data_IF_195827772650
#
_entry.id   IF_195827772650
#
_cell.length_a   1.000
_cell.length_b   1.000
_cell.length_c   1.000
_cell.angle_alpha   90.00
_cell.angle_beta   90.00
_cell.angle_gamma   90.00
#
_symmetry.space_group_name_H-M   'P 1'
#
loop_
_entity.id
_entity.type
_entity.pdbx_description
1 polymer ?
#
# COMPACT_ATOMS: atom_id res chain seq x y z
N UNK A 1 -13.93 6.23 24.75
CA UNK A 1 -15.27 7.21 24.74
C UNK A 1 -16.80 6.57 24.41
N UNK A 2 -17.59 7.38 24.13
CA UNK A 2 -18.87 7.41 24.45
C UNK A 2 -19.37 8.02 22.91
N UNK A 3 -19.93 7.24 22.01
CA UNK A 3 -20.27 7.08 20.82
C UNK A 3 -22.08 6.97 20.77
N UNK A 4 -22.96 7.39 19.68
CA UNK A 4 -24.25 7.22 19.46
C UNK A 4 -24.45 7.15 18.49
N UNK A 5 -24.63 6.07 17.68
CA UNK A 5 -25.44 5.49 16.48
C UNK A 5 -24.20 5.89 15.18
N UNK A 6 -22.95 5.86 15.63
CA UNK A 6 -22.56 6.22 14.34
C UNK A 6 -21.55 5.41 13.74
N UNK A 7 -21.46 5.02 12.58
CA UNK A 7 -20.88 4.08 11.87
C UNK A 7 -19.24 4.54 12.30
N UNK A 8 -17.75 3.70 12.27
CA UNK A 8 -16.81 3.93 12.69
C UNK A 8 -15.75 3.20 11.79
N UNK A 9 -15.33 3.47 10.95
CA UNK A 9 -14.04 2.51 10.06
C UNK A 9 -12.96 3.01 10.06
N UNK A 10 -12.34 2.35 9.54
CA UNK A 10 -11.06 2.04 8.95
C UNK A 10 -9.62 3.12 10.62
N UNK A 11 -10.20 2.50 11.49
CA UNK A 11 -9.69 2.62 12.84
C UNK A 11 -8.69 1.73 13.68
N UNK A 12 -7.65 2.25 14.20
CA UNK A 12 -6.65 1.30 15.15
C UNK A 12 -6.69 1.57 16.14
N UNK A 13 -6.06 0.44 17.45
CA UNK A 13 -5.46 0.36 18.66
C UNK A 13 -4.20 -0.28 18.55
N UNK A 14 -3.49 0.00 19.13
CA UNK A 14 -2.15 -0.51 20.02
C UNK A 14 -1.35 -0.13 20.99
N UNK A 15 -1.77 1.21 21.28
CA UNK A 15 -1.72 1.33 23.08
C UNK A 15 -2.49 1.11 24.03
N UNK A 16 -2.36 0.93 24.78
CA UNK A 16 -2.83 0.38 26.11
C UNK A 16 -3.38 1.40 26.75
N UNK A 17 -4.89 0.90 27.26
CA UNK A 17 -6.27 1.22 27.28
C UNK A 17 -6.65 1.01 28.99
N UNK A 18 -6.67 1.53 29.77
CA UNK A 18 -6.85 1.08 31.13
C UNK A 18 -8.34 2.17 31.07
N UNK A 19 -8.59 1.45 32.15
CA UNK A 19 -9.95 2.61 33.42
C UNK A 19 -9.85 1.80 34.76
N UNK A 20 -9.84 2.81 35.22
CA UNK A 20 -9.45 2.76 36.70
C UNK A 20 -10.64 2.62 37.51
N UNK A 21 -11.53 2.40 36.90
CA UNK A 21 -13.01 2.60 37.56
C UNK A 21 -13.14 1.09 37.77
N UNK A 22 -13.84 0.38 39.21
CA UNK A 22 -14.50 -1.08 39.13
C UNK A 22 -15.46 -1.04 37.82
N UNK A 23 -16.79 -0.27 37.65
CA UNK A 23 -17.78 -0.72 37.22
C UNK A 23 -17.26 0.57 35.84
N UNK A 24 -17.70 -0.20 34.31
CA UNK A 24 -17.67 0.89 33.39
C UNK A 24 -17.42 -0.36 31.90
N UNK A 25 -17.07 0.19 31.10
CA UNK A 25 -17.40 -0.08 29.49
C UNK A 25 -15.57 0.36 29.29
N UNK A 26 -14.88 -1.08 28.70
CA UNK A 26 -13.76 -0.68 27.95
C UNK A 26 -13.57 -1.42 26.73
N UNK A 27 -12.99 -0.85 25.63
CA UNK A 27 -12.93 -1.53 24.13
C UNK A 27 -11.62 -0.94 23.68
N UNK A 28 -11.18 -1.77 22.48
CA UNK A 28 -9.80 -1.24 21.82
C UNK A 28 -10.15 -0.13 21.03
N UNK A 29 -11.12 0.13 20.53
CA UNK A 29 -11.81 0.95 19.68
C UNK A 29 -12.65 1.85 20.31
N UNK A 30 -13.73 1.63 20.95
CA UNK A 30 -14.60 2.36 21.53
C UNK A 30 -14.92 1.60 23.26
N UNK A 31 -15.48 1.94 24.11
CA UNK A 31 -15.75 1.72 25.23
C UNK A 31 -17.48 1.66 25.25
N UNK A 32 -17.96 2.68 24.74
CA UNK A 32 -19.53 2.45 24.62
C UNK A 32 -20.48 3.00 23.68
N UNK A 33 -20.81 2.24 23.11
CA UNK A 33 -21.88 2.57 22.07
C UNK A 33 -23.38 2.51 22.84
N UNK A 34 -24.13 3.36 22.33
CA UNK A 34 -25.63 3.64 21.98
C UNK A 34 -26.28 3.67 21.09
N UNK A 35 -27.31 3.08 20.38
CA UNK A 35 -27.68 2.33 19.93
C UNK A 35 -26.48 0.86 18.89
N UNK A 36 -26.78 1.21 17.44
CA UNK A 36 -26.24 0.50 16.85
C UNK A 36 -24.88 0.43 16.74
N UNK A 37 -24.10 -0.52 16.87
CA UNK A 37 -22.41 -0.37 16.78
C UNK A 37 -22.51 -1.04 15.15
N UNK A 38 -21.52 0.01 14.71
CA UNK A 38 -20.56 -0.69 13.07
C UNK A 38 -19.73 -0.52 13.06
N UNK A 39 -19.03 -1.48 13.17
CA UNK A 39 -17.51 -0.77 13.02
C UNK A 39 -16.92 -1.78 11.54
N UNK A 40 -16.17 -1.17 10.93
CA UNK A 40 -15.64 -1.51 9.71
C UNK A 40 -14.49 -1.44 9.43
N UNK A 41 -13.50 -2.24 8.65
CA UNK A 41 -12.29 -2.32 8.45
C UNK A 41 -11.00 -1.32 10.06
N UNK A 42 -11.64 -2.32 11.17
CA UNK A 42 -10.85 -1.91 12.48
C UNK A 42 -10.39 -3.16 12.86
N UNK A 43 -9.22 -2.67 13.83
CA UNK A 43 -8.54 -3.54 14.42
C UNK A 43 -8.31 -2.97 15.65
N UNK A 44 -7.57 -4.12 16.85
CA UNK A 44 -6.98 -3.45 18.02
C UNK A 44 -5.98 -4.56 18.56
N UNK A 45 -5.02 -4.04 18.70
CA UNK A 45 -3.69 -5.07 18.75
C UNK A 45 -3.32 -3.83 20.05
N UNK A 46 -3.66 -3.32 20.64
CA UNK A 46 -3.51 -2.41 22.05
C UNK A 46 -4.05 -3.41 23.39
N UNK A 47 -2.92 -3.51 24.59
CA UNK A 47 -3.86 -4.06 24.99
C UNK A 47 -4.98 -3.74 26.59
N UNK A 48 -5.78 -4.05 26.94
CA UNK A 48 -6.49 -3.79 27.71
C UNK A 48 -6.92 -4.06 29.32
N UNK A 49 -7.24 -3.02 30.06
CA UNK A 49 -6.95 -3.37 31.60
C UNK A 49 -7.97 -2.59 32.24
N UNK A 50 -8.72 -3.25 33.09
CA UNK A 50 -10.18 -2.69 33.94
C UNK A 50 -11.64 -2.59 32.81
N UNK A 51 -12.47 -1.80 34.46
CA UNK A 51 -13.77 -2.35 33.46
C UNK A 51 -14.17 -3.48 33.68
N UNK A 52 -15.84 -3.79 33.90
CA UNK A 52 -16.24 -4.78 34.09
C UNK A 52 -17.14 -5.25 32.78
N UNK A 53 -16.93 -4.73 31.45
CA UNK A 53 -17.18 -4.57 30.49
C UNK A 53 -15.60 -4.70 29.82
N UNK A 54 -15.01 -5.65 29.59
CA UNK A 54 -13.75 -5.32 28.74
C UNK A 54 -14.42 -6.82 27.60
N UNK A 55 -14.04 -5.72 26.20
CA UNK A 55 -13.90 -6.20 24.76
C UNK A 55 -13.26 -5.41 24.02
N UNK A 56 -12.64 -6.58 23.50
CA UNK A 56 -11.32 -6.10 22.54
C UNK A 56 -11.56 -4.71 21.73
N UNK A 57 -12.72 -5.00 20.55
CA UNK A 57 -13.25 -4.13 20.53
C UNK A 57 -14.37 -2.98 20.83
N UNK A 58 -15.35 -3.63 21.24
CA UNK A 58 -16.20 -2.52 22.34
C UNK A 58 -16.43 -3.01 23.33
N UNK A 59 -16.60 -2.25 24.93
CA UNK A 59 -17.03 -2.63 25.65
C UNK A 59 -18.27 -2.80 25.82
N UNK A 60 -19.20 -1.81 25.55
CA UNK A 60 -20.73 -2.16 25.96
C UNK A 60 -21.37 -1.97 24.19
N UNK A 61 -22.80 -2.13 23.54
CA UNK A 61 -23.02 -2.25 22.30
C UNK A 61 -24.40 -2.59 22.50
N UNK A 62 -26.17 -2.08 22.43
CA UNK A 62 -26.65 -2.20 22.04
C UNK A 62 -27.33 -3.34 21.03
N UNK A 63 -26.64 -2.99 20.38
CA UNK A 63 -26.49 -3.86 18.49
C UNK A 63 -25.41 -3.60 18.03
N UNK A 64 -24.79 -4.54 17.21
CA UNK A 64 -23.43 -4.87 17.44
C UNK A 64 -23.72 -5.35 15.24
N UNK A 65 -22.52 -4.51 14.46
CA UNK A 65 -22.60 -5.21 13.07
C UNK A 65 -20.75 -4.96 13.04
N UNK A 66 -20.25 -5.57 12.89
CA UNK A 66 -18.93 -6.05 12.91
C UNK A 66 -18.84 -6.57 11.47
N UNK A 67 -18.07 -5.75 10.95
CA UNK A 67 -17.56 -6.04 9.32
C UNK A 67 -15.82 -5.77 9.52
N UNK A 68 -15.52 -6.78 8.36
CA UNK A 68 -13.69 -6.45 8.92
C UNK A 68 -13.13 -6.72 9.45
N UNK A 69 -13.21 -6.40 10.86
CA UNK A 69 -12.65 -5.98 12.08
C UNK A 69 -12.12 -6.93 13.28
N UNK A 70 -11.14 -6.86 13.26
CA UNK A 70 -10.20 -8.00 14.11
C UNK A 70 -9.59 -7.22 15.62
N UNK A 71 -9.33 -8.33 16.19
CA UNK A 71 -8.18 -8.24 17.66
C UNK A 71 -7.32 -9.29 17.88
N UNK A 72 -5.98 -8.64 18.79
CA UNK A 72 -5.27 -9.40 18.71
C UNK A 72 -6.03 -10.77 19.86
N UNK A 73 -5.33 -11.74 19.68
CA UNK A 73 -6.06 -13.12 20.52
C UNK A 73 -5.17 -12.73 21.80
N UNK A 74 -6.23 -13.24 22.64
CA UNK A 74 -5.08 -12.77 24.59
C UNK A 74 -5.87 -11.40 24.90
N UNK A 75 -6.24 -9.79 24.01
CA UNK A 75 -6.70 -8.91 24.37
C UNK A 75 -7.79 -8.80 25.25
N UNK A 76 -8.91 -10.24 24.93
CA UNK A 76 -9.89 -10.03 25.79
C UNK A 76 -10.56 -11.32 25.06
N UNK A 77 -12.00 -11.94 25.79
CA UNK A 77 -12.58 -12.84 25.87
C UNK A 77 -13.37 -12.56 24.50
N UNK A 78 -14.11 -11.36 24.41
CA UNK A 78 -14.84 -10.95 23.35
C UNK A 78 -14.45 -9.88 22.88
N UNK A 79 -15.18 -10.00 21.59
CA UNK A 79 -15.16 -8.72 20.98
C UNK A 79 -15.73 -7.47 21.35
N UNK A 80 -16.88 -8.04 21.61
CA UNK A 80 -18.00 -6.98 22.19
C UNK A 80 -18.65 -7.11 23.46
N UNK A 81 -18.15 -7.06 24.19
CA UNK A 81 -18.30 -7.85 25.79
C UNK A 81 -19.65 -7.79 26.76
N UNK A 82 -20.53 -6.87 26.41
CA UNK A 82 -22.39 -6.88 26.56
C UNK A 82 -22.92 -7.65 25.82
N UNK A 83 -22.16 -7.68 24.63
CA UNK A 83 -22.96 -9.37 23.51
C UNK A 83 -22.44 -10.57 23.60
N UNK A 84 -21.24 -11.02 24.59
CA UNK A 84 -20.49 -12.09 24.50
C UNK A 84 -20.14 -12.34 22.80
N UNK A 85 -19.74 -11.89 22.36
CA UNK A 85 -19.82 -11.32 20.75
C UNK A 85 -18.08 -12.11 20.42
N UNK A 86 -17.74 -13.01 20.01
CA UNK A 86 -15.81 -13.03 19.92
C UNK A 86 -15.11 -12.36 18.50
N UNK A 87 -16.40 -12.40 17.65
CA UNK A 87 -15.66 -11.36 16.50
C UNK A 87 -14.53 -12.52 15.77
N UNK A 88 -13.46 -11.44 15.02
CA UNK A 88 -12.87 -11.94 14.70
C UNK A 88 -11.22 -11.87 15.34
N UNK A 89 -10.80 -13.18 16.02
CA UNK A 89 -9.38 -12.95 16.62
C UNK A 89 -8.06 -13.41 15.58
N UNK A 90 -7.02 -12.55 16.22
CA UNK A 90 -5.42 -12.95 14.42
C UNK A 90 -4.63 -12.96 15.89
N UNK A 91 -3.10 -13.61 15.47
CA UNK A 91 -2.24 -13.93 16.17
C UNK A 91 -1.60 -12.45 15.71
N UNK A 92 -0.44 -12.55 16.59
CA UNK A 92 0.12 -11.11 15.91
C UNK A 92 1.16 -10.95 14.35
N UNK A 93 1.09 -12.53 14.63
CA UNK A 93 1.79 -12.63 13.08
C UNK A 93 1.07 -12.58 12.16
N UNK A 94 -0.37 -12.94 12.00
CA UNK A 94 -0.88 -13.01 11.36
C UNK A 94 -1.38 -11.24 10.74
N UNK A 95 -1.41 -10.42 12.20
CA UNK A 95 -1.89 -9.27 11.93
C UNK A 95 -0.64 -8.13 11.26
N UNK A 96 0.47 -8.41 11.66
CA UNK A 96 2.05 -7.86 11.00
C UNK A 96 2.09 -8.20 9.73
N UNK A 97 1.21 -9.40 9.41
CA UNK A 97 1.32 -9.36 7.50
C UNK A 97 0.91 -8.36 6.72
N UNK A 98 1.44 -8.46 5.64
CA UNK A 98 0.87 -7.51 4.33
C UNK A 98 -0.36 -8.01 3.74
N UNK A 99 -0.72 -9.29 3.90
CA UNK A 99 -2.01 -9.84 3.66
C UNK A 99 -3.41 -9.14 4.53
N UNK A 100 -2.78 -9.13 6.11
CA UNK A 100 -3.97 -8.35 7.16
C UNK A 100 -4.27 -6.94 6.31
N UNK A 101 -3.05 -6.49 6.07
CA UNK A 101 -3.24 -4.80 5.83
C UNK A 101 -4.23 -5.10 4.33
N UNK A 102 -3.72 -5.46 3.20
CA UNK A 102 -4.71 -5.81 2.39
C UNK A 102 -5.76 -5.78 2.49
N UNK A 103 -6.44 -7.11 3.93
CA UNK A 103 -7.75 -7.64 4.05
C UNK A 103 -8.54 -6.33 4.75
N UNK A 104 -7.87 -5.24 5.32
CA UNK A 104 -8.23 -4.10 5.95
C UNK A 104 -8.92 -2.92 4.67
N UNK A 105 -8.21 -3.25 3.65
CA UNK A 105 -8.62 -2.50 2.55
C UNK A 105 -7.67 -1.32 2.28
N UNK A 106 -7.73 -0.52 1.78
CA UNK A 106 -6.95 0.82 1.03
C UNK A 106 -6.92 1.90 1.48
N UNK A 107 -7.62 1.91 2.86
CA UNK A 107 -7.12 2.90 3.84
C UNK A 107 -5.68 1.98 4.95
N UNK A 108 -5.49 0.95 4.57
CA UNK A 108 -4.46 0.18 5.28
C UNK A 108 -3.32 0.35 4.73
N UNK A 109 -2.02 -0.11 5.33
CA UNK A 109 -0.62 -0.09 4.57
C UNK A 109 0.09 -1.19 5.63
N UNK A 110 0.87 -1.87 5.22
CA UNK A 110 2.03 -2.80 6.02
C UNK A 110 3.01 -1.54 7.00
N UNK A 111 3.45 -1.70 8.07
CA UNK A 111 3.87 -1.01 8.41
C UNK A 111 5.46 -1.25 8.38
N UNK A 112 6.06 -0.53 7.23
CA UNK A 112 7.18 -0.80 6.35
C UNK A 112 8.37 -0.01 7.49
N UNK A 113 8.05 0.71 7.82
CA UNK A 113 9.17 2.20 8.77
C UNK A 113 9.03 1.76 10.39
N UNK A 114 8.34 0.81 10.50
CA UNK A 114 8.04 0.22 12.01
C UNK A 114 7.66 1.45 13.12
N UNK A 115 6.66 2.12 12.83
CA UNK A 115 5.75 3.48 13.52
C UNK A 115 4.53 2.84 14.00
N UNK A 116 4.63 1.38 14.07
CA UNK A 116 3.61 0.90 14.76
C UNK A 116 3.91 -0.75 15.04
N UNK A 117 4.81 -0.69 15.21
CA UNK A 117 5.44 -2.29 16.15
C UNK A 117 5.38 -3.24 14.48
N UNK A 118 4.87 -3.29 13.90
CA UNK A 118 4.78 -3.52 12.48
C UNK A 118 3.24 -3.75 11.81
N UNK A 119 2.39 -3.37 12.65
CA UNK A 119 1.29 -3.42 12.48
C UNK A 119 0.36 -2.80 11.52
N UNK A 120 -0.40 -2.74 10.85
CA UNK A 120 -0.66 -2.11 9.94
C UNK A 120 -0.83 -0.72 9.84
N UNK A 121 -0.56 0.54 9.67
CA UNK A 121 -0.50 2.12 9.60
C UNK A 121 -1.45 2.16 8.25
N UNK A 122 -2.42 3.39 9.07
CA UNK A 122 -3.34 4.31 7.69
C UNK A 122 -2.04 5.03 6.31
N UNK A 123 -2.65 4.93 5.88
CA UNK A 123 -1.73 5.16 4.49
C UNK A 123 -1.21 6.79 4.61
N UNK A 124 -2.03 7.56 5.48
CA UNK A 124 -1.48 8.69 4.85
C UNK A 124 -0.92 8.95 6.58
N UNK A 125 -0.50 8.35 7.48
CA UNK A 125 0.62 8.25 8.63
C UNK A 125 1.81 7.41 8.21
N UNK A 126 2.26 6.78 6.57
CA UNK A 126 3.41 6.74 5.55
C UNK A 126 4.42 8.42 5.64
N UNK A 127 5.44 8.42 6.78
CA UNK A 127 6.17 9.47 6.05
C UNK A 127 6.23 9.79 4.92
N UNK A 128 6.03 11.05 4.27
CA UNK A 128 6.79 11.10 2.99
C UNK A 128 7.89 10.90 2.37
N UNK A 129 8.52 9.78 1.88
CA UNK A 129 9.88 9.82 1.82
C UNK A 129 10.67 10.61 0.80
N UNK A 130 11.56 11.24 0.49
CA UNK A 130 12.31 12.14 -0.33
C UNK A 130 12.56 11.04 -1.43
N UNK A 131 12.11 11.15 -2.36
CA UNK A 131 12.43 10.67 -3.67
C UNK A 131 14.10 10.82 -4.41
N UNK A 132 14.38 9.85 -4.20
CA UNK A 132 16.17 9.82 -4.63
C UNK A 132 16.12 8.93 -6.30
N UNK A 133 16.41 9.56 -7.25
CA UNK A 133 16.06 8.95 -8.52
C UNK A 133 17.43 8.89 -9.16
N UNK A 134 17.69 7.17 -9.50
CA UNK A 134 18.76 7.05 -10.19
C UNK A 134 18.66 7.42 -11.92
N UNK A 135 19.31 8.15 -12.59
CA UNK A 135 18.95 8.43 -13.93
C UNK A 135 19.58 7.15 -14.93
N UNK A 136 18.72 6.95 -16.08
CA UNK A 136 19.18 6.23 -16.89
C UNK A 136 19.06 6.83 -18.24
N UNK A 137 20.22 7.12 -18.63
CA UNK A 137 20.12 7.35 -20.64
C UNK A 137 19.88 6.55 -21.46
N UNK A 138 18.62 6.48 -22.18
CA UNK A 138 18.62 6.11 -23.35
C UNK A 138 19.09 6.53 -24.65
N UNK A 139 19.75 6.73 -25.26
CA UNK A 139 20.35 7.12 -26.57
C UNK A 139 19.79 7.03 -27.76
N UNK A 140 19.39 8.27 -29.04
CA UNK A 140 18.79 8.47 -29.67
C UNK A 140 19.39 7.35 -30.77
N UNK A 141 18.65 6.51 -31.53
CA UNK A 141 18.61 6.44 -33.02
C UNK A 141 18.31 7.29 -33.99
N UNK A 142 18.32 6.67 -35.25
CA UNK A 142 18.02 6.92 -36.34
C UNK A 142 16.65 7.92 -36.28
N UNK A 143 15.45 6.89 -35.81
CA UNK A 143 14.59 6.83 -36.08
C UNK A 143 13.81 7.58 -34.85
N UNK A 144 14.61 6.88 -33.49
CA UNK A 144 13.67 6.75 -32.41
C UNK A 144 14.49 8.19 -31.34
N UNK A 145 13.80 9.02 -30.48
CA UNK A 145 14.14 9.78 -29.46
C UNK A 145 15.10 9.54 -28.66
N UNK A 146 16.22 9.52 -28.00
CA UNK A 146 16.81 9.72 -27.13
C UNK A 146 15.85 10.20 -25.63
N UNK A 147 15.98 9.82 -24.47
CA UNK A 147 15.40 10.72 -23.35
C UNK A 147 15.97 9.80 -22.07
N UNK A 148 15.71 10.58 -21.04
CA UNK A 148 16.23 10.05 -19.41
C UNK A 148 15.38 9.23 -18.43
N UNK A 149 15.20 8.07 -18.18
CA UNK A 149 14.63 7.40 -17.86
C UNK A 149 15.08 7.89 -16.08
N UNK A 150 14.10 8.50 -14.98
CA UNK A 150 14.42 8.65 -13.52
C UNK A 150 13.96 7.59 -12.68
N UNK A 151 14.31 6.78 -12.06
CA UNK A 151 13.39 5.73 -11.15
C UNK A 151 13.60 5.76 -9.78
N UNK A 152 12.84 5.75 -8.85
CA UNK A 152 13.56 6.01 -7.51
C UNK A 152 12.77 4.22 -7.06
N UNK A 153 13.64 3.89 -5.84
CA UNK A 153 12.74 2.69 -5.29
C UNK A 153 11.80 2.48 -5.09
N UNK A 154 11.23 3.39 -4.74
CA UNK A 154 9.59 3.41 -4.30
C UNK A 154 9.00 2.89 -5.62
N UNK A 155 9.28 2.87 -6.65
CA UNK A 155 8.77 2.21 -7.95
C UNK A 155 8.31 3.53 -8.53
N UNK A 156 8.08 4.68 -8.31
CA UNK A 156 8.43 5.91 -8.87
C UNK A 156 9.12 6.30 -9.56
N UNK A 157 8.65 6.93 -11.15
CA UNK A 157 9.33 7.28 -11.68
C UNK A 157 9.07 8.31 -13.23
N UNK A 158 9.46 8.67 -13.66
CA UNK A 158 8.99 9.86 -14.60
C UNK A 158 10.80 9.92 -15.79
N UNK A 159 10.25 10.74 -16.90
CA UNK A 159 11.11 11.10 -18.32
C UNK A 159 11.33 12.04 -18.78
N UNK A 160 12.56 12.31 -18.47
CA UNK A 160 13.12 13.98 -19.29
C UNK A 160 14.18 13.66 -20.40
N UNK A 161 14.87 15.20 -20.49
CA UNK A 161 15.62 15.20 -21.22
C UNK A 161 15.61 14.30 -22.36
N UNK A 162 14.81 14.70 -23.78
CA UNK A 162 14.29 14.24 -24.94
C UNK A 162 15.82 15.35 -25.85
N UNK A 163 16.04 13.98 -26.31
CA UNK A 163 16.81 14.22 -27.32
C UNK A 163 16.44 13.62 -28.63
N UNK A 164 16.65 14.45 -30.06
CA UNK A 164 15.92 14.20 -31.69
C UNK A 164 16.33 12.90 -31.97
N UNK A 165 15.89 12.25 -32.60
CA UNK A 165 16.44 11.10 -33.52
C UNK A 165 17.43 11.74 -34.14
N UNK A 166 18.14 10.91 -34.25
CA UNK A 166 19.87 11.01 -35.31
C UNK A 166 19.38 11.44 -37.19
N UNK A 167 18.19 11.26 -37.24
CA UNK A 167 18.21 10.58 -38.94
C UNK A 167 19.26 9.87 -39.46
N UNK A 168 18.86 9.61 -40.91
CA UNK A 168 19.59 9.01 -41.53
C UNK A 168 20.91 9.80 -42.17
N UNK A 169 21.99 9.19 -42.09
CA UNK A 169 22.61 9.87 -42.98
C UNK A 169 23.20 8.95 -43.86
N UNK A 170 22.23 8.74 -44.87
CA UNK A 170 22.59 8.13 -46.80
C UNK A 170 24.41 8.49 -47.19
N UNK A 171 24.91 7.07 -47.64
CA UNK A 171 25.88 6.48 -47.82
C UNK A 171 25.46 6.13 -49.57
N UNK A 172 26.33 6.89 -50.69
CA UNK A 172 25.99 5.92 -51.86
C UNK A 172 26.44 4.72 -52.00
N UNK A 173 26.37 3.67 -52.83
CA UNK A 173 26.52 2.29 -52.83
C UNK A 173 26.82 2.52 -54.45
N UNK A 174 28.12 2.64 -54.94
CA UNK A 174 28.05 2.35 -56.25
C UNK A 174 27.34 1.61 -57.14
N UNK A 175 27.18 1.82 -58.54
CA UNK A 175 26.80 0.44 -59.16
C UNK A 175 28.13 -0.07 -59.30
N UNK A 176 27.66 -1.60 -59.80
CA UNK A 176 28.33 -2.88 -60.31
C UNK A 176 28.22 -3.01 -61.34
N UNK A 177 28.67 -2.94 -62.22
CA UNK A 177 28.47 -3.55 -64.15
C UNK A 177 28.47 -5.13 -64.05
N UNK A 178 27.87 -5.45 -64.59
CA UNK A 178 27.38 -7.29 -64.57
C UNK A 178 28.76 -7.41 -65.33
N UNK A 179 29.55 -8.91 -65.06
CA UNK A 179 30.09 -10.13 -65.37
C UNK A 179 29.66 -10.94 -66.67
N UNK A 180 30.67 -11.56 -67.00
CA UNK A 180 30.07 -12.94 -67.93
C UNK A 180 29.13 -14.13 -66.93
N UNK A 181 29.80 -13.54 -65.71
CA UNK A 181 29.81 -14.73 -64.58
C UNK A 181 28.50 -14.13 -63.33
N UNK A 182 28.57 -12.67 -63.27
CA UNK A 182 28.13 -12.12 -61.81
C UNK A 182 27.07 -11.24 -62.56
N UNK A 183 26.05 -10.75 -61.34
CA UNK A 183 25.05 -10.02 -61.63
C UNK A 183 25.22 -8.83 -61.51
N UNK A 184 25.06 -7.39 -62.38
CA UNK A 184 25.32 -6.35 -61.96
C UNK A 184 24.34 -5.52 -60.67
N UNK A 185 25.15 -4.99 -59.89
CA UNK A 185 24.29 -4.41 -58.97
C UNK A 185 23.57 -2.33 -59.33
N UNK A 186 22.60 -1.96 -59.51
CA UNK A 186 22.26 -0.84 -59.45
C UNK A 186 22.85 -0.12 -58.64
N UNK A 187 23.06 1.57 -58.68
CA UNK A 187 23.18 2.20 -57.75
C UNK A 187 22.40 2.51 -56.28
N UNK A 188 22.40 2.32 -55.06
CA UNK A 188 22.02 1.97 -53.90
C UNK A 188 22.31 3.15 -53.03
N UNK A 189 21.72 3.32 -51.72
CA UNK A 189 21.47 4.11 -50.27
C UNK A 189 21.62 3.13 -49.26
N UNK A 190 22.34 3.59 -48.27
CA UNK A 190 22.20 2.94 -47.11
C UNK A 190 22.33 4.07 -46.04
N UNK A 191 21.50 3.93 -45.02
CA UNK A 191 22.32 4.68 -43.08
C UNK A 191 23.54 4.04 -42.96
N UNK A 192 24.41 5.31 -42.87
CA UNK A 192 25.90 4.60 -42.31
C UNK A 192 25.92 4.26 -40.73
N UNK A 193 24.84 4.10 -40.39
CA UNK A 193 24.30 4.02 -38.78
C UNK A 193 23.28 2.61 -38.34
N UNK A 194 22.99 2.58 -39.15
CA UNK A 194 21.54 1.50 -39.12
C UNK A 194 21.49 0.68 -40.53
N UNK A 195 22.44 0.70 -41.39
CA UNK A 195 22.19 -0.09 -42.84
C UNK A 195 21.15 0.80 -43.34
#
# INVERSE_FOLDING_TARGET
>A
GYTMGCATSDCYNVGAVSLQAEKGSIGGITGWFTGTVELTNCYNAGTLTGGQNCGALAGTAAETQIHNSHYLAGTAEYAVASKKFTGSQKTADEMRSESFAALLGEAFAPDTHGLNGGYPVLVWQKPAHTHTYTAVVTAPTCTDKGYTTHTCPCGDSYVDTYVDALGHKEVVDPAKAATCTETGLTEGKHCETCG
#
